data_IF_728597834972
#
_entry.id   IF_728597834972
#
_cell.length_a   1.000
_cell.length_b   1.000
_cell.length_c   1.000
_cell.angle_alpha   90.00
_cell.angle_beta   90.00
_cell.angle_gamma   90.00
#
_symmetry.space_group_name_H-M   'P 1'
#
loop_
_entity.id
_entity.type
_entity.pdbx_description
1 polymer ?
#
# COMPACT_ATOMS: atom_id res chain seq x y z
N UNK A 1 12.82 -21.76 32.32
CA UNK A 1 13.20 -20.46 30.90
C UNK A 1 12.26 -22.05 29.80
N UNK A 2 12.57 -23.13 30.41
CA UNK A 2 12.97 -23.95 29.37
C UNK A 2 11.23 -24.46 29.50
N UNK A 3 10.40 -25.29 28.55
CA UNK A 3 9.24 -26.00 27.99
C UNK A 3 9.24 -27.27 27.72
N UNK A 4 8.81 -28.06 27.87
CA UNK A 4 8.02 -29.37 27.22
C UNK A 4 7.27 -29.50 25.99
N UNK A 5 7.13 -30.24 25.16
CA UNK A 5 6.23 -29.99 24.53
C UNK A 5 5.85 -31.30 24.60
N UNK A 6 4.09 -30.84 24.57
CA UNK A 6 2.82 -31.32 24.92
C UNK A 6 2.26 -32.78 23.55
N UNK A 7 2.09 -31.42 22.34
CA UNK A 7 1.57 -32.30 21.07
C UNK A 7 1.98 -31.26 20.07
N UNK A 8 2.31 -32.13 19.38
CA UNK A 8 2.29 -31.23 17.80
C UNK A 8 1.03 -31.53 16.77
N UNK A 9 0.45 -30.78 15.99
CA UNK A 9 -0.59 -30.84 14.96
C UNK A 9 -0.32 -29.61 14.12
N UNK A 10 -0.18 -30.68 13.35
CA UNK A 10 0.56 -29.21 11.93
C UNK A 10 1.52 -28.38 12.20
N UNK A 11 1.31 -27.16 12.13
CA UNK A 11 2.11 -25.95 12.99
C UNK A 11 2.12 -25.78 14.04
N UNK A 12 1.15 -26.38 14.62
CA UNK A 12 0.92 -25.98 16.52
C UNK A 12 1.28 -26.54 16.99
N UNK A 13 1.92 -26.15 18.46
CA UNK A 13 2.38 -26.77 19.46
C UNK A 13 2.37 -26.46 20.87
N UNK A 14 2.05 -27.74 21.40
CA UNK A 14 1.42 -27.30 22.72
C UNK A 14 2.77 -27.62 23.56
N UNK A 15 2.97 -26.23 24.14
CA UNK A 15 4.19 -26.54 25.22
C UNK A 15 3.82 -26.23 27.13
N UNK A 16 4.40 -26.78 27.52
CA UNK A 16 4.23 -26.89 29.41
C UNK A 16 5.09 -26.15 29.64
N UNK A 17 5.09 -25.00 30.61
CA UNK A 17 6.06 -23.77 31.23
C UNK A 17 5.78 -24.35 32.54
N UNK A 18 6.51 -23.84 33.32
CA UNK A 18 6.13 -24.11 35.04
C UNK A 18 5.95 -22.60 35.46
N UNK A 19 4.94 -22.39 35.82
CA UNK A 19 4.12 -21.24 35.72
C UNK A 19 5.23 -19.84 36.09
N UNK A 20 5.90 -19.56 37.16
CA UNK A 20 6.80 -18.56 37.36
C UNK A 20 7.79 -18.08 35.49
N UNK A 21 7.52 -19.17 34.56
CA UNK A 21 8.31 -18.98 33.14
C UNK A 21 7.25 -18.72 31.94
N UNK A 22 5.81 -18.54 32.56
CA UNK A 22 5.13 -18.56 31.30
C UNK A 22 5.41 -17.62 30.43
N UNK A 23 5.18 -17.53 29.08
CA UNK A 23 5.60 -16.72 28.06
C UNK A 23 4.30 -15.85 28.26
N UNK A 24 4.50 -14.81 27.78
CA UNK A 24 3.05 -13.98 27.13
C UNK A 24 3.24 -14.15 25.57
N UNK A 25 1.95 -14.00 25.25
CA UNK A 25 1.26 -13.95 23.95
C UNK A 25 2.07 -12.84 23.22
N UNK A 26 2.49 -13.49 21.60
CA UNK A 26 3.56 -12.70 21.02
C UNK A 26 5.14 -13.24 21.39
N UNK A 27 5.28 -14.12 22.80
CA UNK A 27 6.63 -14.29 22.90
C UNK A 27 7.23 -14.86 21.88
N UNK A 28 8.75 -15.04 21.58
CA UNK A 28 9.22 -15.85 21.15
C UNK A 28 9.56 -17.15 21.56
N UNK A 29 9.79 -18.27 20.99
CA UNK A 29 10.49 -19.29 21.88
C UNK A 29 11.32 -20.12 20.85
N UNK A 30 11.95 -20.27 21.57
CA UNK A 30 13.22 -20.91 20.11
C UNK A 30 13.74 -22.72 20.82
N UNK A 31 14.05 -23.54 20.13
CA UNK A 31 15.12 -24.65 20.38
C UNK A 31 15.85 -24.91 19.21
N UNK A 32 16.67 -25.81 19.16
CA UNK A 32 17.57 -26.37 18.08
C UNK A 32 18.59 -25.48 18.32
N UNK A 33 19.37 -24.96 19.28
CA UNK A 33 20.50 -23.59 19.02
C UNK A 33 20.01 -22.41 18.96
N UNK A 34 18.96 -22.15 18.92
CA UNK A 34 18.26 -20.79 18.44
C UNK A 34 18.59 -20.51 16.80
N UNK A 35 17.90 -21.83 16.13
CA UNK A 35 17.80 -21.32 15.02
C UNK A 35 16.45 -22.52 14.56
N UNK A 36 15.00 -22.68 15.29
CA UNK A 36 13.98 -22.66 14.93
C UNK A 36 13.23 -21.68 16.34
N UNK A 37 12.22 -20.86 15.44
CA UNK A 37 11.69 -19.92 16.30
C UNK A 37 9.43 -20.74 16.12
N UNK A 38 8.87 -20.21 16.85
CA UNK A 38 7.95 -20.47 17.42
C UNK A 38 7.69 -19.27 18.22
N UNK A 39 5.76 -18.92 17.84
CA UNK A 39 5.38 -17.75 18.47
C UNK A 39 4.03 -17.97 18.79
N UNK A 40 4.02 -17.74 20.65
CA UNK A 40 3.01 -17.62 21.62
C UNK A 40 1.58 -16.68 21.16
N UNK A 41 0.75 -17.99 20.43
CA UNK A 41 -0.98 -17.35 20.05
C UNK A 41 -2.02 -17.38 21.07
N UNK A 42 -1.43 -18.44 22.26
CA UNK A 42 -2.72 -18.41 22.87
C UNK A 42 -2.30 -19.06 24.07
N UNK A 43 -2.56 -18.33 25.53
CA UNK A 43 -2.42 -19.32 26.71
C UNK A 43 -3.43 -19.99 27.45
N UNK A 44 -3.41 -21.35 27.49
CA UNK A 44 -4.54 -21.71 27.61
C UNK A 44 -4.84 -21.99 29.26
N UNK A 45 -3.87 -22.18 30.12
CA UNK A 45 -3.82 -21.88 31.83
C UNK A 45 -2.65 -21.66 32.06
N UNK A 46 -2.12 -21.87 33.21
CA UNK A 46 -0.91 -21.29 34.23
C UNK A 46 -0.14 -21.89 33.75
N UNK A 47 0.12 -22.81 32.92
CA UNK A 47 1.26 -23.76 32.48
C UNK A 47 1.67 -24.05 31.13
N UNK A 48 0.33 -23.99 30.35
CA UNK A 48 -0.15 -24.38 29.00
C UNK A 48 -0.20 -23.34 27.75
N UNK A 49 0.53 -23.61 26.92
CA UNK A 49 0.57 -22.29 26.17
C UNK A 49 0.72 -23.66 24.19
N UNK A 50 -0.99 -22.26 23.43
CA UNK A 50 0.23 -22.84 22.40
C UNK A 50 0.99 -21.71 21.65
N UNK A 51 1.72 -22.33 20.66
CA UNK A 51 2.66 -21.86 19.70
C UNK A 51 2.56 -22.30 18.59
N UNK A 52 2.75 -21.33 17.34
CA UNK A 52 2.80 -21.70 16.20
C UNK A 52 4.43 -21.96 15.70
N UNK A 53 4.70 -22.82 14.41
CA UNK A 53 6.32 -22.82 14.02
C UNK A 53 6.02 -21.48 13.42
N UNK A 54 7.16 -20.35 14.07
CA UNK A 54 7.07 -19.24 12.05
C UNK A 54 8.42 -20.23 11.23
N UNK A 55 8.99 -21.07 11.80
CA UNK A 55 10.44 -21.10 10.95
C UNK A 55 11.36 -22.67 11.71
N UNK A 56 11.32 -23.50 11.26
CA UNK A 56 12.19 -24.65 11.82
C UNK A 56 13.16 -24.98 10.58
N UNK A 57 14.22 -25.38 11.15
CA UNK A 57 15.74 -25.48 10.78
C UNK A 57 15.61 -27.04 11.09
N UNK A 58 15.10 -27.69 11.71
CA UNK A 58 14.83 -29.36 11.29
C UNK A 58 13.51 -29.52 12.04
N UNK A 59 12.97 -30.91 11.76
CA UNK A 59 11.64 -31.56 12.40
C UNK A 59 11.65 -31.61 13.63
N UNK A 60 10.67 -30.60 14.63
CA UNK A 60 10.46 -30.83 15.88
C UNK A 60 10.03 -32.23 16.50
N UNK A 61 10.45 -32.81 17.36
CA UNK A 61 10.30 -33.69 18.20
C UNK A 61 9.72 -33.70 19.66
N UNK A 62 8.60 -34.62 20.05
CA UNK A 62 8.23 -34.70 21.58
C UNK A 62 9.28 -34.46 22.67
N UNK A 63 10.40 -35.08 22.52
CA UNK A 63 11.57 -34.52 22.75
C UNK A 63 12.44 -33.37 23.31
N UNK A 64 12.36 -32.42 22.25
CA UNK A 64 12.58 -31.14 22.49
C UNK A 64 12.23 -30.26 23.04
N UNK A 65 13.48 -29.64 23.61
CA UNK A 65 13.21 -28.35 24.99
C UNK A 65 13.17 -27.35 24.37
N UNK A 66 12.02 -26.59 24.59
CA UNK A 66 11.47 -25.20 24.33
C UNK A 66 12.31 -24.46 25.28
N UNK A 67 12.64 -22.85 24.33
CA UNK A 67 13.09 -21.75 25.51
C UNK A 67 12.18 -20.93 25.42
N UNK A 68 12.06 -20.09 26.27
CA UNK A 68 11.20 -18.88 25.88
C UNK A 68 12.30 -17.58 26.13
N UNK A 69 12.35 -16.94 25.35
CA UNK A 69 13.12 -16.10 24.68
C UNK A 69 12.87 -14.53 25.63
N UNK A 70 11.50 -14.35 26.18
CA UNK A 70 10.93 -13.31 27.00
C UNK A 70 10.83 -12.27 26.63
N UNK A 71 10.81 -12.30 25.13
CA UNK A 71 10.84 -10.89 23.57
C UNK A 71 10.25 -11.37 22.90
N UNK A 72 9.24 -10.76 22.24
CA UNK A 72 9.02 -10.40 20.82
C UNK A 72 10.01 -10.50 19.77
N UNK A 73 9.26 -10.38 18.58
CA UNK A 73 10.43 -10.03 17.42
C UNK A 73 11.24 -8.89 17.28
N UNK A 74 12.70 -8.81 17.49
CA UNK A 74 13.53 -8.13 17.32
C UNK A 74 13.34 -6.94 15.90
N UNK A 75 12.86 -5.61 16.38
CA UNK A 75 12.52 -5.48 14.69
C UNK A 75 13.82 -4.55 14.51
N UNK A 76 14.12 -4.52 13.73
CA UNK A 76 15.42 -3.08 13.08
C UNK A 76 15.17 -1.98 12.56
N UNK A 77 15.28 -0.72 13.34
CA UNK A 77 14.89 0.55 13.33
C UNK A 77 15.85 1.68 12.66
N UNK A 78 15.57 3.17 12.60
CA UNK A 78 16.32 4.03 12.76
C UNK A 78 16.60 3.93 11.41
N UNK A 79 17.88 5.00 10.98
CA UNK A 79 18.56 5.17 10.15
C UNK A 79 19.71 4.05 9.82
N UNK A 80 20.00 3.40 10.98
CA UNK A 80 20.62 2.31 10.73
C UNK A 80 19.90 0.98 9.77
N UNK A 81 18.68 1.05 10.27
CA UNK A 81 18.26 0.19 9.11
C UNK A 81 17.92 0.61 7.66
N UNK A 82 17.96 1.46 7.21
CA UNK A 82 17.68 2.54 5.66
C UNK A 82 18.99 1.45 5.13
N UNK A 83 18.69 1.81 3.16
CA UNK A 83 19.29 0.78 2.68
C UNK A 83 19.53 -0.61 3.11
N UNK A 84 18.56 -1.58 3.61
CA UNK A 84 18.58 -2.77 3.82
C UNK A 84 17.25 -3.59 3.79
N UNK A 85 17.74 -4.70 3.35
CA UNK A 85 15.78 -5.51 3.14
C UNK A 85 16.40 -6.64 4.80
N UNK A 86 15.12 -7.32 5.36
CA UNK A 86 15.04 -8.07 6.24
C UNK A 86 14.09 -8.57 6.14
N UNK A 87 14.29 -10.22 6.91
CA UNK A 87 13.04 -11.07 6.96
C UNK A 87 12.19 -10.84 8.24
N UNK A 88 11.69 -11.77 8.96
CA UNK A 88 10.83 -11.63 10.18
C UNK A 88 12.15 -12.12 11.30
N UNK A 89 13.21 -12.48 11.10
CA UNK A 89 14.04 -12.69 11.71
C UNK A 89 15.02 -11.58 12.52
N UNK A 90 14.75 -9.91 11.56
CA UNK A 90 15.29 -8.58 11.80
C UNK A 90 16.51 -8.50 11.56
N UNK A 91 17.47 -9.51 11.20
CA UNK A 91 18.50 -9.36 10.20
C UNK A 91 18.72 -9.25 9.00
N UNK A 92 19.34 -8.27 8.50
CA UNK A 92 19.28 -7.61 6.92
C UNK A 92 19.73 -8.74 6.13
N UNK A 93 18.82 -9.49 5.09
CA UNK A 93 19.41 -10.34 3.92
C UNK A 93 20.66 -9.65 3.16
N UNK A 94 21.17 -8.12 3.11
CA UNK A 94 22.15 -8.04 2.20
C UNK A 94 23.13 -7.45 2.66
N UNK A 95 22.94 -6.75 4.17
CA UNK A 95 24.32 -6.73 4.93
C UNK A 95 23.98 -7.08 6.41
N UNK A 96 24.44 -8.29 6.42
CA UNK A 96 24.26 -9.12 7.45
C UNK A 96 24.76 -9.13 9.09
N UNK A 97 25.98 -8.18 9.01
CA UNK A 97 27.02 -7.77 9.38
C UNK A 97 27.18 -6.84 10.24
N UNK A 98 25.77 -5.69 10.26
CA UNK A 98 25.96 -4.47 10.66
C UNK A 98 25.42 -4.61 12.12
N UNK A 99 26.59 -4.29 12.97
CA UNK A 99 26.95 -3.78 14.66
C UNK A 99 26.00 -2.76 14.82
N UNK A 100 25.86 -1.97 14.23
CA UNK A 100 25.32 -0.34 15.15
C UNK A 100 23.77 -0.78 14.87
N UNK A 101 22.44 -1.94 14.07
CA UNK A 101 21.43 -1.82 13.94
C UNK A 101 21.10 -1.83 15.54
N UNK A 102 20.12 -0.05 15.37
CA UNK A 102 19.04 -0.15 16.23
C UNK A 102 17.88 -1.34 16.48
N UNK A 103 17.28 -2.13 17.44
CA UNK A 103 16.42 -2.85 17.73
C UNK A 103 15.31 -2.49 18.48
N UNK A 104 14.01 -2.34 18.05
CA UNK A 104 12.89 -2.48 19.34
C UNK A 104 12.14 -3.91 19.14
N UNK A 105 11.25 -4.19 20.17
CA UNK A 105 10.15 -5.01 20.21
C UNK A 105 9.11 -5.00 19.86
N UNK A 106 8.56 -5.89 18.50
CA UNK A 106 7.50 -5.51 17.79
C UNK A 106 6.46 -5.53 18.83
N UNK A 107 5.41 -4.13 18.02
CA UNK A 107 4.58 -3.89 18.83
C UNK A 107 4.86 -2.72 20.68
N UNK A 108 5.85 -2.97 20.45
CA UNK A 108 6.47 -1.75 21.64
C UNK A 108 6.24 -0.56 21.12
N UNK A 109 5.90 0.00 20.20
CA UNK A 109 5.92 0.94 19.49
C UNK A 109 4.24 1.29 19.51
N UNK A 110 3.49 0.65 19.63
CA UNK A 110 2.43 0.90 19.57
C UNK A 110 1.39 2.12 20.91
N UNK A 111 1.20 3.72 20.02
CA UNK A 111 0.40 4.67 20.42
C UNK A 111 -1.02 4.50 20.93
N UNK A 112 -1.39 4.60 22.32
CA UNK A 112 -2.88 4.51 22.28
C UNK A 112 -3.32 6.21 22.33
N UNK A 113 -2.61 7.21 22.65
CA UNK A 113 -3.12 8.23 22.15
C UNK A 113 -3.02 8.95 20.92
N UNK A 114 -4.34 8.85 20.29
CA UNK A 114 -4.39 9.64 19.44
C UNK A 114 -4.83 10.60 19.31
N UNK A 115 -3.69 12.20 19.24
CA UNK A 115 -3.92 13.50 19.09
C UNK A 115 -4.45 13.52 17.37
N UNK A 116 -5.68 14.04 17.25
CA UNK A 116 -6.06 14.10 15.87
C UNK A 116 -5.56 15.44 16.22
N UNK A 117 -5.20 16.26 14.83
CA UNK A 117 -4.55 16.95 14.37
C UNK A 117 -5.94 17.78 13.25
N UNK A 118 -6.30 18.59 13.69
CA UNK A 118 -7.21 19.17 12.78
C UNK A 118 -6.73 19.95 11.33
N UNK A 119 -5.52 20.02 11.65
CA UNK A 119 -4.45 20.43 10.07
C UNK A 119 -4.32 19.15 9.31
N UNK A 120 -4.92 19.10 8.10
CA UNK A 120 -4.95 18.73 7.03
C UNK A 120 -3.64 18.56 5.87
N UNK A 121 -2.67 18.61 5.86
CA UNK A 121 -1.72 19.01 4.88
C UNK A 121 -1.85 17.79 3.69
N UNK A 122 -1.68 18.36 2.74
CA UNK A 122 -1.68 17.70 1.39
C UNK A 122 0.12 17.43 1.17
N UNK A 123 -0.16 15.90 0.74
CA UNK A 123 1.11 15.56 0.17
C UNK A 123 0.80 15.69 -1.59
N UNK A 124 1.22 16.57 -2.02
CA UNK A 124 1.44 16.75 -3.80
C UNK A 124 2.60 15.63 -4.51
N UNK A 125 1.62 14.39 -5.03
CA UNK A 125 2.52 13.80 -5.59
C UNK A 125 3.11 13.93 -7.36
N UNK A 126 2.67 14.77 -7.91
CA UNK A 126 3.05 15.08 -9.07
C UNK A 126 2.44 14.87 -10.07
N UNK A 127 1.72 13.94 -9.83
CA UNK A 127 0.95 12.77 -10.90
C UNK A 127 -0.46 13.30 -11.00
N UNK A 128 -0.73 14.36 -12.16
CA UNK A 128 -2.10 14.59 -12.69
C UNK A 128 -3.31 14.01 -11.91
N UNK A 129 -3.29 12.70 -12.73
CA UNK A 129 -4.68 11.72 -12.16
C UNK A 129 -4.59 11.39 -10.75
N UNK A 130 -3.75 11.50 -10.01
CA UNK A 130 -3.71 11.22 -8.66
C UNK A 130 -3.94 12.36 -7.93
N UNK A 131 -3.20 13.18 -8.52
CA UNK A 131 -2.94 14.76 -6.91
C UNK A 131 -5.01 15.93 -7.12
N UNK A 132 -5.20 15.34 -8.85
CA UNK A 132 -6.35 15.37 -9.41
C UNK A 132 -7.79 14.75 -8.53
N UNK A 133 -7.89 13.68 -8.62
CA UNK A 133 -9.07 12.77 -8.49
C UNK A 133 -8.67 12.36 -7.27
N UNK A 134 -7.41 11.87 -6.23
CA UNK A 134 -7.36 11.33 -5.15
C UNK A 134 -6.50 11.90 -4.68
N UNK A 135 -6.90 13.08 -4.16
CA UNK A 135 -5.73 14.28 -3.06
C UNK A 135 -5.53 13.61 -1.71
N UNK A 136 -4.00 13.36 -1.79
CA UNK A 136 -3.55 12.19 -0.54
C UNK A 136 -3.19 13.48 0.34
N UNK A 137 -3.58 13.15 1.80
CA UNK A 137 -3.14 13.71 2.71
C UNK A 137 -2.50 13.13 3.40
N UNK A 138 -1.48 13.82 4.86
CA UNK A 138 -0.58 13.16 5.48
C UNK A 138 -1.37 12.26 6.60
N UNK A 139 -0.80 11.33 7.19
CA UNK A 139 -1.53 10.20 7.35
C UNK A 139 -2.66 9.21 7.14
N UNK A 140 -3.29 9.30 5.62
CA UNK A 140 -3.96 8.83 4.76
C UNK A 140 -3.43 7.40 4.52
N UNK A 141 -4.73 6.33 4.04
CA UNK A 141 -4.42 5.07 3.98
C UNK A 141 -5.13 4.97 2.90
N UNK A 142 -4.16 4.70 1.93
CA UNK A 142 -4.84 4.44 0.36
C UNK A 142 -4.76 3.11 0.07
N UNK A 143 -5.73 2.38 -0.79
CA UNK A 143 -5.91 1.49 -1.78
C UNK A 143 -5.77 1.32 -2.68
N UNK A 144 -4.68 0.42 -3.36
CA UNK A 144 -4.30 0.32 -4.33
C UNK A 144 -4.69 -1.10 -5.41
N UNK A 145 -5.91 -0.88 -6.24
CA UNK A 145 -6.40 -1.81 -6.91
C UNK A 145 -6.02 -1.94 -8.25
N UNK A 146 -5.94 -2.99 -8.98
CA UNK A 146 -5.84 -3.37 -10.02
C UNK A 146 -4.99 -5.01 -10.26
N UNK A 147 -5.21 -5.61 -11.70
CA UNK A 147 -4.64 -6.80 -11.96
C UNK A 147 -3.00 -6.47 -12.04
N UNK A 148 -2.51 -7.77 -12.52
CA UNK A 148 -1.17 -7.88 -12.44
C UNK A 148 -0.80 -7.42 -13.95
N UNK A 149 0.47 -6.46 -14.17
CA UNK A 149 0.46 -5.65 -15.72
C UNK A 149 0.14 -4.15 -15.56
N UNK A 150 -0.95 -3.78 -14.91
CA UNK A 150 -1.29 -2.41 -15.00
C UNK A 150 -0.38 -1.25 -14.49
N UNK A 151 0.87 -1.85 -14.19
CA UNK A 151 1.75 -1.08 -13.50
C UNK A 151 1.49 -0.26 -12.06
N UNK A 152 1.03 -0.92 -11.13
CA UNK A 152 1.09 -0.73 -9.57
C UNK A 152 2.47 -0.40 -9.17
N UNK A 153 3.56 -1.15 -9.36
CA UNK A 153 4.93 -1.02 -9.13
C UNK A 153 5.27 0.36 -9.61
N UNK A 154 5.51 0.82 -11.06
CA UNK A 154 5.69 1.61 -11.37
C UNK A 154 5.13 3.18 -10.70
N UNK A 155 3.98 3.12 -10.47
CA UNK A 155 3.15 3.77 -10.37
C UNK A 155 3.87 4.66 -8.67
N UNK A 156 4.28 3.32 -7.62
CA UNK A 156 4.27 3.46 -6.14
C UNK A 156 6.11 4.02 -6.55
N UNK A 157 6.78 3.33 -7.44
CA UNK A 157 8.47 3.90 -7.09
C UNK A 157 8.13 5.63 -7.93
N UNK A 158 7.34 6.09 -8.71
CA UNK A 158 6.92 7.42 -9.07
C UNK A 158 6.53 8.08 -8.27
N UNK A 159 5.50 7.51 -7.47
CA UNK A 159 5.15 8.63 -5.94
C UNK A 159 6.50 8.86 -5.03
N UNK A 160 7.29 7.93 -4.68
CA UNK A 160 8.34 7.77 -3.69
C UNK A 160 8.83 8.52 -4.17
N UNK A 161 9.92 8.86 -5.73
CA UNK A 161 10.41 9.68 -6.13
C UNK A 161 9.80 11.38 -5.57
N UNK A 162 9.28 10.99 -6.82
CA UNK A 162 8.72 12.70 -6.64
C UNK A 162 8.42 13.25 -5.27
N UNK A 163 7.50 12.30 -3.90
CA UNK A 163 7.49 12.79 -2.68
C UNK A 163 9.04 13.11 -1.89
N UNK A 164 9.60 12.22 -1.91
CA UNK A 164 11.12 12.40 -1.46
C UNK A 164 12.11 13.55 -1.76
N UNK A 165 11.65 14.03 -3.61
CA UNK A 165 12.16 14.83 -3.80
C UNK A 165 11.46 16.27 -3.67
N UNK A 166 10.60 16.13 -3.03
CA UNK A 166 9.62 17.24 -2.85
C UNK A 166 10.38 17.71 -1.28
N UNK A 167 10.03 16.98 -0.39
CA UNK A 167 9.65 16.62 1.07
C UNK A 167 10.88 15.96 1.83
N UNK A 168 11.90 16.61 2.21
CA UNK A 168 13.48 16.31 2.48
C UNK A 168 13.48 15.64 4.04
N UNK A 169 12.05 15.12 4.37
CA UNK A 169 12.20 14.24 6.11
C UNK A 169 11.75 13.38 5.51
N UNK A 170 11.17 12.35 4.33
CA UNK A 170 10.04 11.51 4.34
C UNK A 170 11.31 10.10 4.13
N UNK A 171 10.59 9.17 5.14
CA UNK A 171 11.84 7.95 5.22
C UNK A 171 10.54 7.02 4.43
N UNK A 172 10.69 5.63 3.78
CA UNK A 172 9.92 4.99 3.17
C UNK A 172 9.83 3.31 3.49
N UNK A 173 9.10 2.80 3.59
CA UNK A 173 8.92 1.62 4.10
C UNK A 173 8.54 0.58 3.24
N UNK A 174 8.88 -0.52 3.17
CA UNK A 174 8.09 -1.24 1.92
C UNK A 174 7.78 -2.50 2.88
N UNK A 175 6.99 -3.30 2.63
CA UNK A 175 6.17 -4.35 3.29
C UNK A 175 5.72 -5.13 2.69
N UNK A 176 6.61 -6.50 1.95
CA UNK A 176 6.41 -7.59 1.37
C UNK A 176 5.42 -9.26 2.39
N UNK A 177 4.47 -9.18 2.09
CA UNK A 177 3.52 -10.03 3.24
C UNK A 177 3.33 -11.11 1.80
N UNK A 178 4.01 -12.18 2.50
CA UNK A 178 3.91 -13.58 1.49
C UNK A 178 4.03 -12.95 -0.05
N UNK A 179 5.00 -12.84 -0.74
CA UNK A 179 5.67 -12.06 -1.66
C UNK A 179 6.29 -13.00 -2.72
N UNK A 180 6.00 -13.05 -3.85
CA UNK A 180 6.96 -13.75 -4.86
C UNK A 180 8.47 -13.28 -4.93
N UNK A 181 9.65 -14.34 -4.29
CA UNK A 181 10.55 -14.26 -4.13
C UNK A 181 11.77 -13.28 -5.59
N UNK A 182 11.22 -13.03 -6.60
CA UNK A 182 11.35 -12.67 -7.82
C UNK A 182 11.34 -11.48 -7.76
N UNK A 183 9.27 -11.09 -7.62
CA UNK A 183 9.25 -9.59 -7.30
C UNK A 183 10.01 -9.04 -6.20
N UNK A 184 10.06 -9.66 -5.07
CA UNK A 184 10.73 -8.83 -3.84
C UNK A 184 12.45 -8.34 -4.43
N UNK A 185 12.58 -8.98 -5.50
CA UNK A 185 14.51 -8.96 -5.79
C UNK A 185 14.34 -7.93 -6.67
N UNK A 186 13.45 -7.87 -7.37
CA UNK A 186 13.16 -7.36 -8.38
C UNK A 186 12.79 -5.68 -7.94
N UNK A 187 12.30 -5.91 -7.36
CA UNK A 187 11.76 -4.08 -6.39
C UNK A 187 13.01 -3.69 -5.63
N UNK A 188 13.93 -4.43 -5.02
CA UNK A 188 15.26 -4.05 -4.44
C UNK A 188 16.19 -3.50 -5.19
N UNK A 189 16.35 -4.63 -6.24
CA UNK A 189 17.15 -3.72 -7.54
C UNK A 189 16.85 -2.80 -8.43
N UNK A 190 15.72 -2.49 -8.61
CA UNK A 190 14.78 -0.67 -9.00
C UNK A 190 15.11 -0.59 -8.00
N UNK A 191 14.61 -0.30 -6.96
CA UNK A 191 14.72 1.34 -5.95
C UNK A 191 16.24 1.39 -5.81
N UNK A 192 16.78 0.41 -5.91
CA UNK A 192 18.23 0.93 -6.04
C UNK A 192 19.12 1.39 -7.32
N UNK A 193 18.64 0.50 -8.31
CA UNK A 193 19.17 1.60 -9.60
C UNK A 193 18.66 2.91 -9.64
N UNK A 194 17.60 3.43 -9.00
CA UNK A 194 16.66 4.18 -8.74
C UNK A 194 17.47 5.56 -7.82
N UNK A 195 17.63 4.47 -6.92
CA UNK A 195 18.65 5.14 -5.83
C UNK A 195 17.92 6.20 -4.68
N UNK A 196 16.82 5.26 -4.38
CA UNK A 196 15.50 5.41 -3.85
C UNK A 196 15.79 4.57 -2.68
N UNK A 197 16.39 3.46 -2.45
CA UNK A 197 16.60 2.25 -1.48
C UNK A 197 17.19 3.41 -0.24
N UNK A 198 18.25 4.20 -0.44
CA UNK A 198 18.96 5.01 0.60
C UNK A 198 17.86 5.38 1.71
N UNK A 199 17.00 6.01 1.55
CA UNK A 199 16.02 6.60 2.34
C UNK A 199 14.53 5.34 2.39
N UNK A 200 14.67 4.39 1.99
CA UNK A 200 14.07 2.93 2.10
C UNK A 200 13.94 2.03 2.78
N UNK A 201 13.53 0.91 3.95
CA UNK A 201 13.70 0.14 4.18
C UNK A 201 12.59 -1.08 3.92
N UNK A 202 12.69 -2.04 3.74
CA UNK A 202 12.14 -3.09 2.85
C UNK A 202 12.03 -4.43 4.30
N UNK A 203 10.82 -4.69 4.40
CA UNK A 203 10.62 -6.26 5.24
C UNK A 203 9.78 -7.37 4.22
N UNK A 204 10.50 -8.30 4.20
CA UNK A 204 9.79 -9.08 3.20
C UNK A 204 9.67 -10.48 3.43
N UNK A 205 8.41 -10.89 3.66
CA UNK A 205 8.51 -12.45 3.61
C UNK A 205 7.76 -12.89 2.31
N UNK A 206 7.99 -14.38 1.81
CA UNK A 206 8.02 -14.90 1.30
C UNK A 206 6.72 -15.87 0.97
N UNK A 207 6.07 -15.92 -0.21
CA UNK A 207 4.98 -16.92 -0.51
C UNK A 207 5.20 -18.42 0.07
N UNK A 208 6.49 -19.01 0.28
CA UNK A 208 6.88 -20.41 0.72
C UNK A 208 7.26 -20.46 2.02
N UNK A 209 7.18 -19.13 3.04
CA UNK A 209 7.18 -19.24 4.14
C UNK A 209 6.53 -19.95 4.69
N UNK A 210 6.71 -19.48 6.36
CA UNK A 210 5.40 -20.21 7.21
C UNK A 210 4.30 -19.79 7.09
N UNK A 211 3.03 -19.38 7.46
CA UNK A 211 1.95 -18.76 7.69
C UNK A 211 2.06 -17.50 8.97
N UNK A 212 2.74 -18.39 9.99
CA UNK A 212 3.30 -17.53 10.84
C UNK A 212 4.38 -16.52 10.63
N UNK A 213 5.55 -16.61 9.80
CA UNK A 213 6.54 -15.90 9.24
C UNK A 213 5.08 -14.97 8.03
N UNK A 214 4.81 -15.22 7.32
CA UNK A 214 3.49 -13.82 6.53
C UNK A 214 2.68 -13.15 7.47
N UNK A 215 2.42 -13.72 8.31
CA UNK A 215 1.59 -12.91 8.94
C UNK A 215 2.47 -12.08 9.82
N UNK A 216 3.52 -12.28 10.64
CA UNK A 216 4.46 -11.38 11.22
C UNK A 216 4.76 -10.48 11.02
N UNK A 217 5.11 -10.16 9.11
CA UNK A 217 5.93 -9.12 8.23
C UNK A 217 5.38 -7.80 8.34
N UNK A 218 4.11 -8.01 8.44
CA UNK A 218 3.20 -6.87 8.25
C UNK A 218 3.13 -5.85 9.59
N UNK A 219 2.88 -6.45 10.99
CA UNK A 219 3.57 -5.31 12.51
C UNK A 219 4.83 -5.01 12.35
N UNK A 220 5.75 -6.12 12.07
CA UNK A 220 7.39 -5.98 12.20
C UNK A 220 7.42 -4.44 11.34
N UNK A 221 7.35 -4.44 10.05
CA UNK A 221 7.37 -3.07 9.39
C UNK A 221 6.61 -2.13 10.05
N UNK A 222 5.28 -2.03 10.49
CA UNK A 222 4.74 -1.18 11.00
C UNK A 222 4.98 -0.56 12.31
N UNK A 223 5.74 -1.69 12.90
CA UNK A 223 6.36 -1.20 14.12
C UNK A 223 7.92 0.05 13.82
N UNK A 224 8.58 -0.88 12.94
CA UNK A 224 9.31 0.64 11.96
C UNK A 224 9.20 1.60 11.73
N UNK A 225 8.30 1.61 11.36
CA UNK A 225 7.03 2.86 10.74
C UNK A 225 6.74 3.65 12.20
N UNK A 226 6.52 3.18 13.05
CA UNK A 226 6.20 4.16 13.94
C UNK A 226 7.11 4.67 14.85
N UNK A 227 8.37 4.14 14.86
CA UNK A 227 9.54 4.41 15.47
C UNK A 227 10.28 5.39 14.24
N UNK A 228 10.12 5.39 13.56
CA UNK A 228 10.38 6.72 12.95
C UNK A 228 9.07 7.89 12.55
N UNK A 229 8.07 7.71 12.57
CA UNK A 229 7.05 8.60 13.19
C UNK A 229 7.33 8.96 14.65
N UNK A 230 7.25 8.48 15.35
CA UNK A 230 7.09 8.70 16.48
C UNK A 230 9.04 9.40 17.66
N UNK A 231 9.79 8.16 17.33
CA UNK A 231 10.97 8.87 17.67
C UNK A 231 11.64 9.57 16.74
N UNK A 232 12.13 9.17 15.53
CA UNK A 232 12.60 10.11 14.80
C UNK A 232 12.19 11.24 13.92
N UNK A 233 10.67 11.64 14.46
CA UNK A 233 9.91 12.77 13.95
C UNK A 233 9.88 12.57 12.51
N UNK A 234 10.02 11.90 11.56
CA UNK A 234 10.09 11.66 10.26
C UNK A 234 8.39 11.51 9.59
N UNK A 235 8.30 12.27 8.82
CA UNK A 235 6.96 11.72 7.92
C UNK A 235 7.46 10.06 7.42
N UNK A 236 6.35 9.30 6.92
CA UNK A 236 6.85 7.73 6.29
C UNK A 236 5.44 7.45 5.34
N UNK A 237 6.33 7.29 3.99
CA UNK A 237 5.67 6.31 3.13
C UNK A 237 5.48 4.91 3.48
N UNK A 238 4.47 4.35 3.57
CA UNK A 238 4.25 2.74 4.27
C UNK A 238 4.10 2.18 2.94
N UNK A 239 4.10 1.73 2.10
CA UNK A 239 3.61 0.34 1.27
C UNK A 239 4.01 -1.04 1.65
N UNK A 240 2.50 -1.84 1.61
CA UNK A 240 2.05 -3.30 2.28
C UNK A 240 1.62 -3.99 0.66
N UNK A 241 2.51 -4.37 0.05
CA UNK A 241 2.08 -5.34 -0.90
C UNK A 241 2.14 -6.73 -0.22
N UNK A 242 1.27 -7.99 -0.35
CA UNK A 242 -0.52 -7.45 -0.67
C UNK A 242 -0.64 -7.89 1.33
N UNK A 243 -1.66 -6.34 1.25
CA UNK A 243 -2.53 -6.84 2.82
C UNK A 243 -3.57 -8.19 2.67
N UNK A 244 -3.60 -8.54 1.77
CA UNK A 244 -4.46 -9.52 2.15
C UNK A 244 -4.24 -11.01 2.19
N UNK A 245 -2.70 -11.21 1.90
CA UNK A 245 -1.87 -12.11 2.25
C UNK A 245 -1.17 -11.75 3.98
N UNK A 246 -1.61 -10.91 4.13
CA UNK A 246 -1.73 -11.29 5.63
C UNK A 246 -2.44 -11.69 6.33
N UNK A 247 -3.86 -11.02 5.83
CA UNK A 247 -5.07 -11.72 5.88
C UNK A 247 -5.46 -13.29 5.56
N UNK A 248 -4.96 -13.26 4.83
CA UNK A 248 -4.77 -15.36 4.64
C UNK A 248 -4.26 -15.64 5.16
N UNK A 249 -2.54 -15.12 5.98
CA UNK A 249 -2.22 -16.17 6.49
C UNK A 249 -2.47 -16.16 7.95
N UNK A 250 -3.48 -14.90 8.22
CA UNK A 250 -3.21 -14.92 9.94
C UNK A 250 -5.02 -15.97 10.04
N UNK A 251 -6.24 -16.56 8.51
CA UNK A 251 -6.75 -17.63 8.31
C UNK A 251 -6.57 -18.70 8.78
N UNK A 252 -5.26 -18.96 7.52
CA UNK A 252 -4.44 -20.19 7.64
C UNK A 252 -3.84 -20.80 9.42
N UNK A 253 -3.49 -19.90 10.14
CA UNK A 253 -2.82 -19.99 11.63
C UNK A 253 -4.36 -19.91 12.66
N UNK A 254 -5.28 -19.45 12.16
CA UNK A 254 -6.74 -19.80 13.04
C UNK A 254 -7.47 -20.93 12.82
N UNK A 255 -7.17 -21.21 11.46
CA UNK A 255 -7.47 -22.40 11.21
C UNK A 255 -6.91 -23.76 12.26
N UNK A 256 -5.48 -23.74 11.64
CA UNK A 256 -4.75 -24.52 12.73
C UNK A 256 -4.92 -24.62 14.00
N UNK A 257 -5.22 -23.30 14.71
CA UNK A 257 -5.74 -22.87 16.09
C UNK A 257 -6.86 -23.91 16.65
N UNK A 258 -7.56 -24.29 15.57
CA UNK A 258 -9.04 -24.57 16.11
C UNK A 258 -9.85 -23.68 16.37
N UNK A 259 -9.77 -22.69 16.09
CA UNK A 259 -10.93 -21.37 16.12
C UNK A 259 -12.03 -21.68 15.06
N UNK A 260 -13.32 -21.68 15.46
CA UNK A 260 -13.70 -21.26 14.26
C UNK A 260 -14.21 -20.71 13.44
N UNK A 261 -14.41 -21.17 12.37
CA UNK A 261 -14.54 -19.86 11.63
C UNK A 261 -15.54 -18.94 10.97
N UNK A 262 -15.70 -18.11 10.44
CA UNK A 262 -16.70 -16.72 10.34
C UNK A 262 -17.36 -16.85 8.74
N UNK A 263 -17.99 -15.93 8.49
CA UNK A 263 -19.06 -15.93 7.11
C UNK A 263 -17.22 -15.71 6.26
N UNK A 264 -17.46 -16.41 5.24
CA UNK A 264 -16.53 -16.81 4.14
C UNK A 264 -15.09 -17.62 4.22
N UNK A 265 -15.93 -18.45 5.41
CA UNK A 265 -14.11 -18.99 6.04
C UNK A 265 -13.34 -18.42 6.54
N UNK A 266 -13.31 -17.29 6.86
CA UNK A 266 -12.25 -16.18 7.16
C UNK A 266 -12.20 -16.42 8.79
N UNK A 267 -11.27 -16.18 9.57
CA UNK A 267 -10.89 -16.44 11.14
C UNK A 267 -12.20 -14.96 11.69
N UNK A 268 -12.95 -15.65 12.72
CA UNK A 268 -13.92 -14.70 13.33
C UNK A 268 -13.15 -13.36 14.44
N UNK A 269 -11.97 -13.47 14.35
CA UNK A 269 -11.06 -12.31 14.33
C UNK A 269 -10.89 -11.08 13.24
N UNK A 270 -11.04 -11.36 12.31
CA UNK A 270 -10.76 -10.83 11.20
C UNK A 270 -10.58 -9.03 11.16
N UNK A 271 -11.74 -8.93 11.66
CA UNK A 271 -11.84 -7.11 11.93
C UNK A 271 -10.73 -6.68 13.22
N UNK A 272 -11.00 -7.40 13.91
CA UNK A 272 -9.90 -6.88 14.97
C UNK A 272 -8.22 -6.95 14.22
N UNK A 273 -8.00 -8.14 13.48
CA UNK A 273 -6.96 -8.46 13.25
C UNK A 273 -6.18 -7.61 12.44
N UNK A 274 -7.16 -6.48 11.29
CA UNK A 274 -7.39 -5.69 10.41
C UNK A 274 -6.89 -4.39 11.29
N UNK A 275 -7.94 -4.03 12.07
CA UNK A 275 -8.23 -3.13 12.96
C UNK A 275 -6.64 -2.79 13.38
N UNK A 276 -5.92 -3.73 14.09
CA UNK A 276 -4.76 -3.88 14.87
C UNK A 276 -3.97 -3.56 14.50
N UNK A 277 -3.81 -3.59 13.02
CA UNK A 277 -2.86 -3.13 11.42
C UNK A 277 -3.34 -1.61 11.78
N UNK A 278 -4.37 -1.42 10.72
CA UNK A 278 -5.19 -0.27 10.12
C UNK A 278 -4.82 1.29 11.28
N UNK A 279 -5.14 1.17 13.02
CA UNK A 279 -5.54 1.60 13.32
C UNK A 279 -4.01 2.60 13.87
N UNK A 280 -3.14 1.97 13.56
CA UNK A 280 -1.50 2.40 14.20
C UNK A 280 -1.05 3.07 12.98
N UNK A 281 -1.71 3.39 11.76
CA UNK A 281 -1.26 4.13 10.88
C UNK A 281 -2.27 5.67 10.54
N UNK A 282 -1.65 6.53 11.48
CA UNK A 282 -2.02 7.53 11.30
C UNK A 282 -1.41 8.61 11.62
N UNK A 283 -1.76 10.29 11.14
CA UNK A 283 -0.74 11.22 11.89
C UNK A 283 -1.33 11.85 13.41
N UNK A 284 0.41 12.07 13.77
CA UNK A 284 0.07 12.80 14.74
C UNK A 284 0.75 14.03 15.14
N UNK A 285 1.21 14.53 16.51
CA UNK A 285 2.32 15.52 16.29
C UNK A 285 3.45 15.10 16.14
N UNK A 286 4.46 14.24 15.95
CA UNK A 286 5.89 13.72 15.86
C UNK A 286 5.63 13.63 14.59
N UNK A 287 4.93 13.36 13.70
CA UNK A 287 4.47 13.20 11.93
C UNK A 287 3.59 12.33 11.46
N UNK A 288 3.68 11.53 10.12
CA UNK A 288 2.57 11.05 9.80
C UNK A 288 2.95 9.71 9.07
N UNK A 289 2.34 8.58 9.37
CA UNK A 289 2.36 7.70 8.15
C UNK A 289 1.23 7.24 7.67
N UNK A 290 1.56 7.48 6.08
CA UNK A 290 0.58 7.69 5.05
C UNK A 290 0.90 6.70 4.05
N UNK A 291 0.05 5.09 4.42
CA UNK A 291 -0.17 4.15 3.51
C UNK A 291 -0.66 4.07 2.07
N UNK A 292 0.24 3.04 1.38
CA UNK A 292 -0.69 2.53 0.32
C UNK A 292 -0.24 0.96 0.28
N UNK A 293 -1.14 0.20 0.14
CA UNK A 293 -1.50 -0.91 0.52
C UNK A 293 -2.56 -1.37 -0.59
N UNK A 294 -1.93 -2.49 -1.73
CA UNK A 294 -2.00 -3.51 -2.29
C UNK A 294 -3.06 -4.40 -1.89
N UNK A 295 -4.33 -4.16 -2.60
CA UNK A 295 -4.93 -5.20 -2.21
C UNK A 295 -5.61 -6.02 -2.87
N UNK A 296 -5.28 -7.05 -2.93
CA UNK A 296 -5.95 -8.34 -3.79
C UNK A 296 -7.04 -9.04 -3.62
N UNK A 297 -8.14 -8.86 -4.47
CA UNK A 297 -9.63 -9.33 -4.26
C UNK A 297 -9.77 -11.17 -4.40
N UNK A 298 -10.54 -11.31 -3.86
CA UNK A 298 -10.36 -13.06 -4.38
C UNK A 298 -11.50 -12.64 -5.51
N UNK A 299 -11.42 -13.58 -6.32
CA UNK A 299 -12.22 -13.49 -7.63
C UNK A 299 -12.63 -12.30 -8.14
N UNK A 300 -12.07 -10.96 -7.73
CA UNK A 300 -12.34 -9.54 -8.55
C UNK A 300 -13.64 -9.58 -7.81
N UNK A 301 -13.87 -10.06 -6.63
CA UNK A 301 -15.28 -9.77 -5.64
C UNK A 301 -14.80 -8.22 -4.78
N UNK A 302 -15.53 -7.38 -4.71
CA UNK A 302 -15.49 -6.38 -3.85
C UNK A 302 -16.36 -6.97 -2.48
N UNK A 303 -17.36 -7.63 -2.31
CA UNK A 303 -18.31 -8.31 -1.50
C UNK A 303 -17.35 -8.91 -0.42
N UNK A 304 -16.08 -9.05 -0.42
CA UNK A 304 -15.61 -10.55 -0.04
C UNK A 304 -15.17 -10.04 1.18
N UNK A 305 -15.34 -10.31 2.43
CA UNK A 305 -15.15 -10.37 3.67
C UNK A 305 -13.60 -9.46 4.25
N UNK A 306 -12.79 -10.29 3.32
CA UNK A 306 -11.68 -9.55 3.89
C UNK A 306 -11.24 -8.35 3.18
N UNK A 307 -12.08 -7.69 1.71
CA UNK A 307 -11.51 -6.62 1.24
C UNK A 307 -12.14 -5.90 1.95
N UNK A 308 -13.69 -5.74 2.76
CA UNK A 308 -14.37 -5.23 3.11
C UNK A 308 -13.60 -4.79 4.46
N UNK A 309 -13.47 -5.80 5.59
CA UNK A 309 -12.80 -5.61 6.14
C UNK A 309 -11.54 -4.26 6.08
N UNK A 310 -10.68 -4.49 5.21
CA UNK A 310 -9.99 -3.35 5.31
C UNK A 310 -10.36 -2.02 4.25
N UNK A 311 -11.11 -2.11 3.47
CA UNK A 311 -12.10 -0.69 2.47
C UNK A 311 -12.69 0.41 4.03
N UNK A 312 -13.12 -0.73 4.99
CA UNK A 312 -13.57 0.15 6.36
C UNK A 312 -12.48 1.61 6.68
N UNK A 313 -11.17 0.80 6.22
CA UNK A 313 -10.10 1.75 7.42
C UNK A 313 -9.22 2.80 5.94
N UNK A 314 -9.88 2.81 4.77
CA UNK A 314 -9.10 3.36 3.32
C UNK A 314 -9.48 4.95 3.75
N UNK A 315 -8.71 5.50 3.23
CA UNK A 315 -9.83 7.22 3.13
C UNK A 315 -9.65 7.07 1.75
N UNK A 316 -9.25 6.45 0.59
CA UNK A 316 -9.00 6.49 -0.52
C UNK A 316 -9.46 5.03 -1.30
N UNK A 317 -9.68 4.93 -2.48
CA UNK A 317 -9.69 3.70 -3.32
C UNK A 317 -8.88 3.83 -4.61
N UNK A 318 -7.81 4.05 -5.08
CA UNK A 318 -7.21 4.06 -6.55
C UNK A 318 -7.50 3.07 -7.39
N UNK A 319 -7.99 2.71 -8.72
CA UNK A 319 -8.21 1.55 -9.11
C UNK A 319 -7.30 2.00 -10.41
N UNK A 320 -6.28 0.57 -10.74
CA UNK A 320 -5.88 0.77 -12.36
C UNK A 320 -6.50 -0.23 -12.93
N UNK A 321 -6.27 -0.25 -14.12
CA UNK A 321 -7.84 -0.63 -14.75
C UNK A 321 -7.14 -1.33 -15.84
N UNK A 322 -7.46 -2.25 -16.30
CA UNK A 322 -6.71 -3.35 -17.65
C UNK A 322 -7.19 -2.78 -19.22
N UNK A 323 -8.39 -2.00 -19.16
CA UNK A 323 -8.98 -1.32 -20.24
C UNK A 323 -7.85 -0.28 -20.48
N UNK A 324 -7.64 0.87 -19.46
CA UNK A 324 -7.05 1.71 -19.64
C UNK A 324 -5.72 1.72 -19.96
N UNK A 325 -4.80 0.26 -19.72
CA UNK A 325 -3.41 0.24 -19.62
C UNK A 325 -3.61 -0.28 -20.97
N UNK A 326 -4.92 -1.37 -21.87
CA UNK A 326 -4.34 -1.96 -23.18
C UNK A 326 -5.12 -0.54 -24.00
N UNK A 327 -5.35 0.26 -24.06
CA UNK A 327 -5.83 1.79 -24.68
C UNK A 327 -4.05 2.67 -24.75
N UNK A 328 -3.12 2.30 -23.68
CA UNK A 328 -2.04 2.58 -23.95
C UNK A 328 -2.28 4.06 -22.82
N UNK A 329 -2.99 4.26 -22.27
CA UNK A 329 -3.64 5.27 -21.23
C UNK A 329 -2.69 5.25 -20.05
N UNK A 330 -1.48 5.93 -19.57
CA UNK A 330 -0.84 5.63 -18.76
C UNK A 330 -0.82 7.12 -17.55
N UNK A 331 -0.70 6.77 -16.07
CA UNK A 331 -0.98 5.58 -15.57
C UNK A 331 -2.39 5.54 -16.07
N UNK A 332 -2.61 4.18 -16.14
CA UNK A 332 -3.86 3.41 -16.35
C UNK A 332 -4.84 3.44 -15.33
N UNK A 333 -5.32 4.55 -14.74
CA UNK A 333 -5.94 5.40 -13.61
C UNK A 333 -7.41 5.05 -14.13
N UNK A 334 -8.65 4.47 -13.24
CA UNK A 334 -9.47 4.34 -13.75
C UNK A 334 -10.34 5.42 -12.71
N UNK A 335 -11.09 7.01 -13.29
CA UNK A 335 -11.19 7.76 -12.70
C UNK A 335 -13.00 7.94 -11.93
N UNK A 336 -13.78 6.39 -12.71
CA UNK A 336 -15.13 6.27 -12.45
C UNK A 336 -14.80 5.57 -11.54
N UNK A 337 -14.18 4.18 -11.50
CA UNK A 337 -14.08 3.30 -10.33
C UNK A 337 -13.05 3.79 -9.39
N UNK A 338 -12.32 4.68 -8.94
CA UNK A 338 -11.65 5.56 -7.84
C UNK A 338 -12.31 6.42 -7.47
N UNK A 339 -12.25 6.30 -5.71
CA UNK A 339 -12.95 7.01 -4.64
C UNK A 339 -12.22 7.55 -3.78
N UNK A 340 -12.27 8.72 -3.19
CA UNK A 340 -11.73 9.56 -2.00
C UNK A 340 -12.65 10.23 -1.29
N UNK A 341 -12.13 10.06 -0.11
CA UNK A 341 -13.29 10.62 1.41
C UNK A 341 -12.58 12.24 1.61
N UNK A 342 -11.08 12.21 0.78
CA UNK A 342 -10.47 13.44 0.27
C UNK A 342 -11.51 14.72 -0.26
N UNK A 343 -12.49 14.37 -1.29
CA UNK A 343 -12.88 14.80 -2.11
C UNK A 343 -14.05 15.72 -1.22
N UNK A 344 -13.94 16.44 -0.47
CA UNK A 344 -14.69 17.38 -0.10
C UNK A 344 -14.15 18.91 0.57
N UNK A 345 -15.21 19.97 -0.68
CA UNK A 345 -15.70 20.87 -0.67
C UNK A 345 -14.48 22.39 0.78
N UNK A 346 -14.34 21.07 1.93
CA UNK A 346 -13.94 22.05 2.51
C UNK A 346 -12.22 21.33 2.89
N UNK A 347 -12.03 20.25 2.51
CA UNK A 347 -11.06 20.00 2.42
C UNK A 347 -10.03 20.48 1.53
N UNK A 348 -10.81 20.40 -0.34
CA UNK A 348 -9.73 20.88 -1.33
C UNK A 348 -10.11 22.00 -1.73
N UNK A 349 -11.08 23.04 -1.25
CA UNK A 349 -11.90 23.69 -2.17
C UNK A 349 -12.66 23.86 -3.03
N UNK A 350 -13.52 24.71 -3.50
CA UNK A 350 -14.63 25.04 -4.33
C UNK A 350 -14.53 24.51 -5.24
N UNK A 351 -12.85 25.33 -5.86
CA UNK A 351 -12.88 24.85 -7.33
C UNK A 351 -12.33 23.60 -7.72
N UNK A 352 -11.72 23.22 -6.67
CA UNK A 352 -11.06 21.93 -7.53
C UNK A 352 -12.54 21.07 -7.24
N UNK A 353 -13.39 20.62 -6.00
CA UNK A 353 -14.21 19.75 -5.63
C UNK A 353 -15.05 20.11 -7.12
N UNK A 354 -15.58 21.15 -8.07
CA UNK A 354 -16.28 21.53 -8.71
C UNK A 354 -15.91 20.49 -9.96
N UNK A 355 -14.31 21.11 -10.67
CA UNK A 355 -13.87 20.42 -11.54
C UNK A 355 -14.03 18.83 -11.47
N UNK A 356 -13.73 18.02 -10.34
CA UNK A 356 -13.91 16.66 -10.34
C UNK A 356 -15.09 16.23 -10.55
N UNK A 357 -16.11 16.88 -10.36
CA UNK A 357 -17.81 16.39 -10.47
C UNK A 357 -17.82 16.75 -12.05
N UNK A 358 -17.42 17.78 -12.38
CA UNK A 358 -17.64 17.69 -13.75
C UNK A 358 -17.19 17.03 -14.85
N UNK A 359 -15.84 16.68 -14.15
CA UNK A 359 -14.84 15.61 -15.23
C UNK A 359 -15.77 14.02 -15.06
N UNK A 360 -16.06 14.35 -13.73
CA UNK A 360 -16.71 12.44 -13.78
C UNK A 360 -17.79 12.65 -14.76
N UNK A 361 -18.89 13.33 -14.28
CA UNK A 361 -19.98 13.75 -15.43
C UNK A 361 -19.96 13.50 -16.59
N UNK A 362 -18.64 14.29 -17.24
CA UNK A 362 -17.98 14.20 -18.60
C UNK A 362 -17.91 12.84 -18.84
N UNK A 363 -17.08 12.21 -17.95
CA UNK A 363 -16.40 10.67 -18.72
C UNK A 363 -17.34 9.65 -18.17
N UNK A 364 -18.39 9.83 -17.33
CA UNK A 364 -19.40 8.98 -17.38
C UNK A 364 -20.15 8.61 -18.07
N UNK A 365 -20.72 10.38 -18.73
CA UNK A 365 -22.17 10.55 -20.08
C UNK A 365 -20.77 9.81 -21.52
N UNK A 366 -19.33 9.69 -21.47
CA UNK A 366 -19.07 9.21 -22.58
C UNK A 366 -18.92 7.73 -22.63
N UNK A 367 -18.50 7.26 -21.51
CA UNK A 367 -18.53 5.77 -21.16
C UNK A 367 -20.27 5.41 -21.63
N UNK A 368 -21.17 6.17 -21.29
CA UNK A 368 -22.57 5.79 -21.80
C UNK A 368 -22.83 5.56 -23.45
N UNK A 369 -21.84 6.66 -24.17
CA UNK A 369 -22.13 6.80 -25.31
C UNK A 369 -21.23 5.87 -26.31
N UNK A 370 -20.59 5.13 -25.42
CA UNK A 370 -19.18 4.17 -25.61
C UNK A 370 -19.75 3.09 -27.15
N UNK A 371 -20.44 2.35 -26.45
CA UNK A 371 -21.37 1.38 -27.60
C UNK A 371 -22.21 2.28 -28.66
N UNK A 372 -22.89 3.24 -28.22
CA UNK A 372 -23.60 3.79 -29.65
C UNK A 372 -22.31 4.37 -30.30
N UNK A 373 -21.48 5.02 -30.43
CA UNK A 373 -20.36 4.95 -30.96
C UNK A 373 -19.92 4.25 -31.53
N UNK A 374 -19.49 2.89 -31.16
CA UNK A 374 -19.26 1.86 -31.96
C UNK A 374 -19.45 1.06 -32.85
N UNK A 375 -21.40 1.60 -32.73
CA UNK A 375 -22.45 0.78 -33.41
C UNK A 375 -22.42 1.37 -34.74
N UNK A 376 -22.96 2.51 -34.32
CA UNK A 376 -23.79 3.62 -34.98
C UNK A 376 -22.43 4.78 -35.65
N UNK A 377 -21.02 4.90 -35.27
CA UNK A 377 -20.36 5.97 -35.70
C UNK A 377 -20.61 7.33 -35.09
N UNK A 378 -19.78 7.96 -34.63
CA UNK A 378 -19.28 9.46 -34.33
C UNK A 378 -19.78 10.39 -34.97
N UNK A 379 -20.37 10.08 -36.26
CA UNK A 379 -21.00 11.01 -37.09
C UNK A 379 -22.48 11.13 -36.83
N UNK A 380 -23.21 10.11 -36.07
CA UNK A 380 -24.60 9.86 -35.80
C UNK A 380 -24.90 10.99 -34.61
N UNK A 381 -23.83 10.63 -34.01
CA UNK A 381 -24.61 11.76 -32.69
C UNK A 381 -24.22 13.17 -32.78
N UNK A 382 -25.52 13.79 -32.30
CA UNK A 382 -26.23 15.08 -31.96
C UNK A 382 -24.77 15.78 -31.66
N UNK A 383 -25.27 16.87 -32.21
CA UNK A 383 -24.04 18.02 -31.62
C UNK A 383 -23.48 18.37 -30.21
N UNK A 384 -24.41 17.99 -29.33
CA UNK A 384 -23.85 18.35 -27.69
C UNK A 384 -23.12 17.11 -27.49
N UNK A 385 -23.36 15.78 -27.86
CA UNK A 385 -22.94 14.71 -27.65
C UNK A 385 -21.42 14.46 -28.29
N UNK A 386 -21.39 15.04 -29.29
CA UNK A 386 -20.35 15.20 -30.04
C UNK A 386 -19.12 16.03 -29.34
N UNK A 387 -19.54 17.33 -28.92
CA UNK A 387 -19.06 18.09 -27.78
C UNK A 387 -18.30 17.47 -26.56
N UNK A 388 -19.50 16.50 -26.37
CA UNK A 388 -19.00 16.26 -24.85
C UNK A 388 -17.87 14.54 -25.18
N UNK A 389 -18.22 13.89 -25.89
CA UNK A 389 -16.75 12.95 -26.43
C UNK A 389 -16.22 13.73 -26.72
N UNK A 390 -15.50 14.66 -27.07
CA UNK A 390 -14.16 15.70 -27.76
C UNK A 390 -13.66 16.04 -26.35
N UNK A 391 -14.48 16.15 -25.51
CA UNK A 391 -14.06 16.90 -23.98
C UNK A 391 -13.40 15.80 -23.07
N UNK A 392 -14.07 14.64 -23.56
CA UNK A 392 -13.76 13.45 -22.63
C UNK A 392 -12.63 12.42 -23.08
N UNK A 393 -12.63 12.85 -24.65
CA UNK A 393 -11.17 12.02 -24.93
C UNK A 393 -9.85 13.40 -25.13
N UNK A 394 -10.28 14.59 -24.77
CA UNK A 394 -8.90 15.51 -24.35
C UNK A 394 -8.60 15.18 -22.79
N UNK A 395 -9.47 15.24 -21.90
CA UNK A 395 -9.58 14.78 -20.45
C UNK A 395 -8.52 13.27 -20.19
N UNK A 396 -9.21 12.38 -20.83
CA UNK A 396 -8.65 11.14 -20.84
C UNK A 396 -7.10 11.01 -21.38
N UNK A 397 -6.57 11.67 -22.60
CA UNK A 397 -4.96 12.35 -22.97
C UNK A 397 -4.87 12.85 -21.88
N UNK A 398 -5.27 14.13 -21.12
CA UNK A 398 -4.51 15.12 -20.47
C UNK A 398 -4.39 14.48 -19.14
N UNK A 399 -4.72 13.10 -18.91
CA UNK A 399 -4.48 12.44 -17.51
C UNK A 399 -3.49 11.58 -18.09
N UNK A 400 -2.66 11.50 -18.87
CA UNK A 400 -1.79 10.61 -19.38
C UNK A 400 -0.29 11.43 -18.76
N UNK A 401 0.55 10.81 -18.38
CA UNK A 401 2.02 11.42 -17.98
C UNK A 401 2.64 10.61 -18.38
N UNK A 402 4.42 11.49 -18.37
CA UNK A 402 5.29 10.51 -18.17
C UNK A 402 6.23 10.72 -16.80
N UNK A 403 6.31 9.31 -16.61
CA UNK A 403 6.84 9.10 -15.55
C UNK A 403 8.60 9.02 -15.30
N UNK A 404 8.96 9.97 -14.17
CA UNK A 404 10.60 9.33 -14.06
C UNK A 404 10.86 8.32 -13.97
N UNK A 405 10.42 7.42 -13.37
CA UNK A 405 10.64 6.07 -12.87
C UNK A 405 10.62 5.37 -14.36
N UNK A 406 10.22 5.66 -15.53
CA UNK A 406 10.30 4.98 -16.87
C UNK A 406 11.28 5.32 -18.15
N UNK A 407 11.95 6.98 -17.32
CA UNK A 407 12.34 6.95 -18.70
C UNK A 407 13.15 6.19 -19.57
N UNK A 408 13.77 5.05 -18.68
CA UNK A 408 14.84 4.23 -19.94
C UNK A 408 14.03 3.23 -20.59
N UNK A 409 12.54 3.26 -20.55
CA UNK A 409 11.87 2.56 -21.44
C UNK A 409 11.31 2.94 -21.95
N UNK A 410 10.57 4.02 -22.00
CA UNK A 410 9.49 5.40 -22.84
C UNK A 410 10.80 6.02 -23.71
N UNK A 411 11.84 6.68 -23.38
CA UNK A 411 13.00 7.56 -23.63
C UNK A 411 12.12 9.00 -24.07
N UNK A 412 11.49 9.15 -23.18
CA UNK A 412 10.88 10.26 -23.01
C UNK A 412 11.17 11.01 -21.45
N UNK A 413 11.45 11.84 -21.29
CA UNK A 413 11.32 12.77 -19.78
C UNK A 413 10.02 12.91 -19.25
N UNK A 414 10.21 12.28 -18.00
CA UNK A 414 9.42 12.22 -16.27
C UNK A 414 9.07 13.61 -16.45
N UNK A 415 7.43 13.86 -16.09
CA UNK A 415 7.45 15.29 -15.53
C UNK A 415 6.64 14.99 -14.19
N UNK A 416 6.52 16.45 -13.63
CA UNK A 416 6.34 16.89 -12.32
C UNK A 416 5.32 17.63 -12.62
N UNK A 417 4.30 17.45 -12.13
CA UNK A 417 3.06 18.53 -13.21
C UNK A 417 2.44 19.16 -11.33
N UNK A 418 2.44 19.92 -10.93
CA UNK A 418 1.77 20.82 -9.81
C UNK A 418 0.64 20.77 -10.01
N UNK A 419 -0.26 20.60 -8.65
CA UNK A 419 -1.54 20.54 -8.56
C UNK A 419 -2.66 21.85 -9.11
N UNK A 420 -1.71 22.54 -8.95
CA UNK A 420 -2.84 24.58 -9.24
C UNK A 420 -2.45 24.31 -11.05
N UNK A 421 -1.89 24.04 -11.53
CA UNK A 421 -1.42 23.84 -12.89
C UNK A 421 -2.35 22.77 -13.87
N UNK A 422 -2.62 21.72 -12.53
CA UNK A 422 -3.23 20.78 -13.26
C UNK A 422 -5.21 20.80 -13.26
N UNK A 423 -5.37 21.62 -11.85
CA UNK A 423 -6.98 22.20 -11.93
C UNK A 423 -6.98 23.39 -13.02
N UNK A 424 -6.10 24.11 -13.29
CA UNK A 424 -6.33 24.99 -14.57
C UNK A 424 -6.67 24.41 -15.41
N UNK A 425 -5.50 23.79 -15.90
CA UNK A 425 -5.62 23.04 -17.22
C UNK A 425 -7.12 22.26 -17.65
N UNK A 426 -7.50 21.47 -16.25
CA UNK A 426 -8.65 20.91 -16.55
C UNK A 426 -9.72 21.83 -16.68
N UNK A 427 -9.94 23.01 -15.90
CA UNK A 427 -11.03 24.20 -15.95
C UNK A 427 -10.93 24.21 -17.67
N UNK A 428 -10.13 24.68 -17.91
CA UNK A 428 -10.00 24.84 -19.40
C UNK A 428 -10.40 24.23 -20.47
N UNK A 429 -10.16 23.24 -20.30
CA UNK A 429 -10.81 21.85 -21.35
C UNK A 429 -12.13 21.60 -21.04
N UNK A 430 -12.65 21.60 -19.55
CA UNK A 430 -13.88 21.65 -19.42
C UNK A 430 -14.87 23.13 -19.95
N UNK A 431 -14.37 24.23 -19.74
CA UNK A 431 -15.01 25.24 -20.28
C UNK A 431 -14.78 25.00 -21.93
N UNK A 432 -14.22 24.38 -23.18
CA UNK A 432 -13.94 23.86 -24.33
C UNK A 432 -13.21 24.95 -25.05
N UNK A 433 -12.41 25.49 -24.23
CA UNK A 433 -11.29 25.97 -24.76
C UNK A 433 -10.43 25.88 -25.69
N UNK A 434 -11.22 24.82 -25.71
CA UNK A 434 -9.60 23.91 -26.97
C UNK A 434 -10.32 22.87 -27.83
N UNK A 435 -11.97 22.84 -28.03
CA UNK A 435 -12.42 21.85 -28.49
C UNK A 435 -13.02 21.98 -29.94
N UNK A 436 -11.84 22.96 -30.88
CA UNK A 436 -11.71 22.42 -32.52
C UNK A 436 -10.33 21.81 -32.48
N UNK A 437 -9.48 21.70 -31.53
CA UNK A 437 -8.45 21.21 -31.34
C UNK A 437 -8.11 19.59 -31.44
N UNK A 438 -7.43 18.62 -31.85
CA UNK A 438 -7.18 17.33 -31.53
C UNK A 438 -7.36 17.01 -30.44
N UNK A 439 -7.85 15.78 -29.81
CA UNK A 439 -7.57 15.28 -28.12
C UNK A 439 -6.27 15.03 -28.52
N UNK A 440 -5.82 14.29 -29.47
CA UNK A 440 -4.20 13.56 -29.27
C UNK A 440 -3.13 14.51 -28.66
N UNK A 441 -3.27 15.98 -28.74
CA UNK A 441 -2.30 16.89 -28.36
C UNK A 441 -2.32 17.01 -26.67
N UNK A 442 -3.15 16.71 -26.19
CA UNK A 442 -2.93 16.32 -24.76
C UNK A 442 -1.92 15.41 -24.36
N UNK A 443 -1.92 14.42 -25.10
CA UNK A 443 -1.61 13.17 -24.45
C UNK A 443 -0.36 12.80 -24.01
N UNK A 444 -0.10 12.77 -22.93
CA UNK A 444 1.97 13.08 -21.83
C UNK A 444 1.88 14.04 -22.30
N UNK A 445 1.38 15.23 -22.25
CA UNK A 445 1.65 16.77 -22.09
C UNK A 445 1.99 16.96 -20.64
N UNK A 446 2.45 17.92 -20.03
CA UNK A 446 2.63 18.25 -18.48
C UNK A 446 1.60 18.85 -18.13
N UNK A 447 0.93 20.58 -18.98
CA UNK A 447 0.10 21.39 -18.72
C UNK A 447 -0.82 21.69 -19.93
N UNK A 448 -1.64 22.10 -19.72
CA UNK A 448 -2.64 22.28 -21.18
C UNK A 448 -2.32 23.87 -21.17
N UNK A 449 -1.98 24.91 -20.31
CA UNK A 449 -1.62 26.01 -19.94
C UNK A 449 -0.80 26.70 -21.06
N UNK A 450 0.22 25.94 -22.02
CA UNK A 450 1.48 26.04 -22.37
C UNK A 450 0.66 25.85 -24.19
N UNK A 451 -0.79 25.36 -23.86
CA UNK A 451 -1.45 25.22 -25.65
C UNK A 451 -2.11 26.47 -25.66
N UNK A 452 -1.64 26.71 -26.82
CA UNK A 452 -2.47 27.97 -27.46
C UNK A 452 -4.48 27.57 -27.30
N UNK A 453 -5.09 28.36 -27.00
CA UNK A 453 -6.75 28.36 -27.09
C UNK A 453 -7.27 28.40 -28.37
N UNK A 454 -8.60 27.64 -29.26
CA UNK A 454 -9.19 28.15 -30.33
C UNK A 454 -8.80 29.78 -30.67
N UNK A 455 -9.14 30.41 -29.37
CA UNK A 455 -9.28 32.05 -29.61
C UNK A 455 -7.79 32.34 -30.25
N UNK A 456 -6.95 31.91 -29.62
CA UNK A 456 -5.55 32.55 -30.20
C UNK A 456 -4.82 31.88 -31.39
N UNK A 457 -5.64 30.74 -31.45
CA UNK A 457 -5.23 30.14 -33.07
C UNK A 457 -6.40 30.65 -33.90
N UNK A 458 -7.07 31.54 -33.97
CA UNK A 458 -8.46 31.85 -34.44
C UNK A 458 -9.42 30.99 -35.08
N UNK A 459 -9.36 29.53 -34.45
CA UNK A 459 -10.18 28.30 -35.04
C UNK A 459 -11.38 28.54 -34.93
#
# INVERSE_FOLDING_TARGET
>A
MNGKILSISGDVIEVQFEPSNLPSINHLLTTHDNQTYLLVKSVINDTNIKAIIIYAYKQISLSDIIINTKKSFMVPVGNSAKNSIFSFTGISLNNPHNDKQEYVEMNSTINNKRELSSEFELIETGIKAIDFFIPIFKGFKLGIFGGAGVGKTVLMKEIIFNVNNKYKKTSNIFIGSGERSREGIELYDELTESNLMKNSTMFVSKMNESPGARMSIVPIGVTAAEYLRDVKKEDVLLFIDNIYRFIQAENEVSATLGKKPSVGGYQSTLESDVANIQDRLFKNKNGAITSFQTVFLPMDDLSDPSAVAVFNHLDSNLVLSRDQAAKNILPAFDPLASSSSSVDETLIGKKHFNAIIEVKRILKAYKDLEDVILILGFDELDAESKILVKKALQLENFFTQYFFMTEQFTKQKGQYVPLNETIDSVIRIIEGKYIKQSPEIFSYIGSALDLKTDEELGL
#
